data_IF_501864753249
#
_entry.id   IF_501864753249
#
_cell.length_a   1.000
_cell.length_b   1.000
_cell.length_c   1.000
_cell.angle_alpha   90.00
_cell.angle_beta   90.00
_cell.angle_gamma   90.00
#
_symmetry.space_group_name_H-M   'P 1'
#
loop_
_entity.id
_entity.type
_entity.pdbx_description
1 polymer ?
#
# COMPACT_ATOMS: atom_id res chain seq x y z
N UNK A 1 44.59 32.96 49.03
CA UNK A 1 44.62 31.74 48.59
C UNK A 1 43.37 31.06 48.05
N UNK A 2 43.41 31.27 46.59
CA UNK A 2 42.80 32.05 45.39
C UNK A 2 42.66 30.92 44.68
N UNK A 3 41.15 30.13 44.80
CA UNK A 3 40.67 29.01 43.43
C UNK A 3 40.19 29.66 42.29
N UNK A 4 41.10 29.10 41.18
CA UNK A 4 40.64 29.67 40.07
C UNK A 4 39.72 28.28 39.58
N UNK A 5 38.52 28.46 39.24
CA UNK A 5 37.66 27.45 38.62
C UNK A 5 37.80 27.15 37.41
N UNK A 6 38.21 26.32 36.65
CA UNK A 6 38.79 25.34 35.26
C UNK A 6 37.29 25.20 35.00
N UNK A 7 36.47 26.17 33.77
CA UNK A 7 35.88 25.82 32.76
C UNK A 7 36.05 24.79 31.58
N UNK A 8 36.18 23.78 31.79
CA UNK A 8 36.86 22.52 30.43
C UNK A 8 35.44 22.14 29.73
N UNK A 9 35.17 22.66 28.34
CA UNK A 9 33.88 22.27 27.83
C UNK A 9 33.93 20.96 27.27
N UNK A 10 32.86 20.44 28.04
CA UNK A 10 32.05 18.98 27.23
C UNK A 10 31.45 19.38 26.50
N UNK A 11 31.93 18.88 25.04
CA UNK A 11 30.92 19.32 23.87
C UNK A 11 30.80 18.46 22.67
N UNK A 12 30.67 17.27 23.07
CA UNK A 12 30.14 15.96 22.18
C UNK A 12 29.33 15.09 22.53
N UNK A 13 28.09 15.24 22.47
CA UNK A 13 26.63 14.48 22.26
C UNK A 13 25.41 14.66 22.00
N UNK A 14 25.17 15.60 20.86
CA UNK A 14 23.97 15.94 20.74
C UNK A 14 23.45 16.05 19.13
N UNK A 15 24.49 15.87 18.13
CA UNK A 15 23.87 15.62 16.86
C UNK A 15 24.22 14.45 16.03
N UNK A 16 24.38 13.14 16.30
CA UNK A 16 24.30 12.25 15.80
C UNK A 16 23.17 11.28 16.05
N UNK A 17 22.40 12.05 17.39
CA UNK A 17 20.91 11.08 18.05
C UNK A 17 20.12 11.58 16.95
N UNK A 18 20.35 12.78 16.75
CA UNK A 18 18.83 13.42 15.67
C UNK A 18 18.69 12.94 14.44
N UNK A 19 19.98 12.54 13.73
CA UNK A 19 19.80 11.59 12.63
C UNK A 19 19.41 10.42 12.34
N UNK A 20 19.14 9.65 13.53
CA UNK A 20 18.75 7.89 13.65
C UNK A 20 16.94 8.03 13.66
N UNK A 21 16.58 9.33 14.14
CA UNK A 21 15.20 9.22 14.20
C UNK A 21 14.23 9.83 13.12
N UNK A 22 14.90 10.22 12.19
CA UNK A 22 14.42 10.35 10.84
C UNK A 22 14.15 9.02 9.61
N UNK A 23 14.48 7.93 10.65
CA UNK A 23 13.61 6.83 10.03
C UNK A 23 11.98 6.56 11.15
N UNK A 24 11.38 7.30 10.23
CA UNK A 24 10.34 7.75 10.77
C UNK A 24 9.26 6.03 10.64
N UNK A 25 8.54 5.75 12.09
CA UNK A 25 7.30 5.01 12.32
C UNK A 25 6.66 5.50 10.46
N UNK A 26 6.30 4.03 9.85
CA UNK A 26 5.18 3.63 8.96
C UNK A 26 4.60 2.47 9.14
N UNK A 27 4.43 1.71 10.29
CA UNK A 27 4.06 0.88 10.87
C UNK A 27 2.40 1.42 10.84
N UNK A 28 1.60 1.92 10.01
CA UNK A 28 -0.30 2.58 10.08
C UNK A 28 -0.43 1.68 10.84
N UNK A 29 -1.85 2.20 12.14
CA UNK A 29 -2.77 1.34 13.03
C UNK A 29 -3.11 0.61 12.35
N UNK A 30 -3.84 0.03 11.04
CA UNK A 30 -4.77 -0.71 9.91
C UNK A 30 -3.48 -1.64 9.88
N UNK A 31 -2.36 -1.62 9.47
CA UNK A 31 -1.49 -2.40 9.21
C UNK A 31 -1.03 -3.70 10.80
N UNK A 32 -0.90 -2.72 11.44
CA UNK A 32 -0.83 -3.74 13.31
C UNK A 32 -2.11 -4.61 13.70
N UNK A 33 -3.13 -3.71 13.04
CA UNK A 33 -4.64 -4.49 13.08
C UNK A 33 -4.79 -5.64 12.49
N UNK A 34 -4.23 -5.40 11.37
CA UNK A 34 -4.27 -6.85 10.05
C UNK A 34 -3.25 -7.57 10.52
N UNK A 35 -2.02 -7.13 10.76
CA UNK A 35 -1.10 -8.30 11.03
C UNK A 35 -1.54 -9.21 12.56
N UNK A 36 -2.31 -8.36 13.64
CA UNK A 36 -2.93 -9.46 14.54
C UNK A 36 -3.65 -9.72 14.25
N UNK A 37 -4.78 -9.56 13.40
CA UNK A 37 -5.77 -10.64 13.19
C UNK A 37 -5.22 -11.93 12.15
N UNK A 38 -4.37 -11.61 11.29
CA UNK A 38 -3.37 -12.71 10.27
C UNK A 38 -2.78 -13.48 11.90
N UNK A 39 -2.17 -13.40 12.94
CA UNK A 39 -1.38 -13.97 13.43
C UNK A 39 -2.38 -14.99 14.45
N UNK A 40 -3.61 -14.09 14.80
CA UNK A 40 -4.40 -15.17 15.21
C UNK A 40 -5.30 -15.97 14.81
N UNK A 41 -5.51 -15.81 13.06
CA UNK A 41 -6.64 -16.46 12.39
C UNK A 41 -5.70 -17.61 11.67
N UNK A 42 -4.39 -17.33 11.28
CA UNK A 42 -3.64 -18.16 10.48
C UNK A 42 -3.53 -17.69 9.45
N UNK A 43 -2.51 -17.41 8.55
CA UNK A 43 -2.43 -17.31 7.09
C UNK A 43 -3.30 -17.58 6.25
N UNK A 44 -3.64 -18.63 5.95
CA UNK A 44 -4.53 -19.45 5.20
C UNK A 44 -6.01 -18.97 5.23
N UNK A 45 -6.68 -19.01 6.78
CA UNK A 45 -7.83 -17.99 7.09
C UNK A 45 -7.94 -17.31 6.88
N UNK A 46 -6.64 -16.43 7.06
CA UNK A 46 -6.68 -14.74 6.71
C UNK A 46 -7.13 -14.63 5.76
N UNK A 47 -6.64 -15.01 4.05
CA UNK A 47 -6.55 -14.86 3.01
C UNK A 47 -7.89 -15.47 2.40
N UNK A 48 -8.38 -16.77 3.05
CA UNK A 48 -9.80 -17.55 2.61
C UNK A 48 -10.28 -16.15 2.16
N UNK A 49 -11.03 -16.79 0.90
CA UNK A 49 -12.41 -16.22 0.06
C UNK A 49 -13.28 -15.80 0.53
N UNK A 50 -13.99 -16.65 1.82
CA UNK A 50 -15.05 -15.94 2.78
C UNK A 50 -14.91 -15.76 3.93
N UNK A 51 -12.98 -15.67 4.09
CA UNK A 51 -12.89 -14.47 5.58
C UNK A 51 -13.38 -12.97 5.94
N UNK A 52 -14.22 -13.20 6.55
CA UNK A 52 -15.40 -11.68 6.50
C UNK A 52 -15.77 -11.52 5.68
N UNK A 53 -17.22 -12.21 5.28
CA UNK A 53 -17.74 -11.58 3.89
C UNK A 53 -18.25 -10.01 3.69
N UNK A 54 -18.35 -10.01 2.79
CA UNK A 54 -19.10 -8.50 2.58
C UNK A 54 -18.78 -7.51 1.21
N UNK A 55 -19.16 -6.85 0.84
CA UNK A 55 -18.70 -5.79 -0.16
C UNK A 55 -17.67 -5.04 0.33
N UNK A 56 -16.56 -5.01 -0.14
CA UNK A 56 -15.36 -3.96 0.14
C UNK A 56 -14.96 -2.66 -0.86
N UNK A 57 -14.64 -1.78 -1.21
CA UNK A 57 -13.75 -1.19 -2.21
C UNK A 57 -12.22 -0.72 -1.38
N UNK A 58 -11.33 -0.98 -2.21
CA UNK A 58 -10.13 -0.98 -2.30
C UNK A 58 -9.78 0.51 -3.22
N UNK A 59 -9.52 1.43 -2.24
CA UNK A 59 -9.17 2.60 -3.62
C UNK A 59 -7.19 2.83 -3.32
N UNK A 60 -7.03 3.31 -4.76
CA UNK A 60 -5.95 3.57 -4.72
C UNK A 60 -6.14 4.54 -6.14
N UNK A 61 -4.95 5.39 -5.39
CA UNK A 61 -4.58 6.57 -5.97
C UNK A 61 -3.19 6.53 -6.67
N UNK A 62 -2.45 7.04 -7.72
CA UNK A 62 -1.39 7.50 -8.25
C UNK A 62 -0.95 8.59 -8.19
N UNK A 63 0.05 9.34 -7.69
CA UNK A 63 1.18 10.28 -8.71
C UNK A 63 2.09 9.96 -9.03
N UNK A 64 1.96 10.40 -10.20
CA UNK A 64 3.13 9.37 -11.06
C UNK A 64 4.67 10.85 -11.00
N UNK A 65 6.03 9.90 -11.37
CA UNK A 65 7.21 11.39 -11.10
C UNK A 65 6.71 12.16 -13.15
N UNK A 66 7.31 13.44 -12.60
CA UNK A 66 6.94 14.26 -14.13
C UNK A 66 7.24 13.66 -15.36
N UNK A 67 8.58 12.89 -15.38
CA UNK A 67 9.58 12.15 -16.09
C UNK A 67 8.48 10.79 -16.90
N UNK A 68 7.35 10.31 -15.82
CA UNK A 68 6.26 9.71 -17.05
C UNK A 68 5.72 9.81 -17.90
N UNK A 69 6.17 9.17 -18.96
CA UNK A 69 5.36 9.41 -20.36
C UNK A 69 3.97 8.72 -20.53
N UNK A 70 2.92 8.97 -21.25
CA UNK A 70 1.63 8.83 -22.02
C UNK A 70 1.72 7.74 -21.59
N UNK A 71 2.65 6.56 -22.64
CA UNK A 71 2.29 5.22 -22.64
C UNK A 71 3.26 4.10 -21.28
N UNK A 72 4.03 5.09 -20.48
CA UNK A 72 4.14 4.66 -19.75
C UNK A 72 2.65 4.09 -18.71
N UNK A 73 2.01 5.52 -18.73
CA UNK A 73 0.55 5.73 -17.80
C UNK A 73 -0.33 4.49 -18.50
N UNK A 74 -0.49 4.57 -19.59
CA UNK A 74 -1.03 3.55 -20.69
C UNK A 74 -1.15 1.91 -20.23
N UNK A 75 0.68 1.95 -20.05
CA UNK A 75 1.24 0.51 -19.49
C UNK A 75 0.35 0.44 -18.03
N UNK A 76 0.44 1.42 -17.37
CA UNK A 76 0.25 1.01 -15.73
C UNK A 76 -1.68 0.58 -15.98
N UNK A 77 -2.18 1.50 -16.91
CA UNK A 77 -3.77 1.17 -16.67
C UNK A 77 -3.77 -0.43 -16.91
N UNK A 78 -3.25 -0.30 -18.48
CA UNK A 78 -3.50 -1.73 -18.78
C UNK A 78 -2.89 -2.85 -17.81
N UNK A 79 -2.11 -2.95 -17.00
CA UNK A 79 -1.41 -3.57 -16.70
C UNK A 79 -2.50 -4.19 -15.29
N UNK A 80 -2.99 -2.70 -14.51
CA UNK A 80 -4.15 -2.56 -13.84
C UNK A 80 -5.19 -3.52 -14.06
N UNK A 81 -6.00 -3.02 -15.01
CA UNK A 81 -7.26 -3.20 -15.40
C UNK A 81 -7.01 -4.68 -15.45
N UNK A 82 -5.93 -5.94 -16.08
CA UNK A 82 -5.91 -7.36 -16.00
C UNK A 82 -6.21 -7.90 -15.05
N UNK A 83 -5.56 -7.50 -13.82
CA UNK A 83 -5.81 -8.27 -12.53
C UNK A 83 -7.41 -8.45 -12.72
N UNK A 84 -8.43 -7.59 -13.01
CA UNK A 84 -9.94 -8.60 -12.87
C UNK A 84 -9.50 -10.00 -13.66
N UNK A 85 -8.82 -10.35 -13.74
CA UNK A 85 -8.57 -11.81 -14.46
C UNK A 85 -8.09 -12.70 -13.51
N UNK A 86 -7.34 -12.11 -12.40
CA UNK A 86 -6.49 -13.09 -11.61
C UNK A 86 -7.50 -14.40 -11.13
N UNK A 87 -6.89 -14.90 -10.64
CA UNK A 87 -8.02 -16.26 -9.93
C UNK A 87 -6.68 -17.06 -8.83
N UNK A 88 -7.74 -17.78 -8.31
CA UNK A 88 -7.31 -18.50 -7.02
C UNK A 88 -6.74 -19.69 -7.43
N UNK A 89 -5.85 -19.97 -6.88
CA UNK A 89 -5.47 -21.71 -6.78
C UNK A 89 -6.57 -22.78 -7.05
N UNK A 90 -6.95 -23.56 -7.66
CA UNK A 90 -7.99 -24.30 -7.95
C UNK A 90 -9.59 -23.65 -8.12
N UNK A 91 -9.82 -21.95 -8.00
CA UNK A 91 -10.82 -21.52 -8.30
C UNK A 91 -11.24 -22.00 -9.95
N UNK A 92 -12.55 -21.58 -10.59
CA UNK A 92 -13.62 -21.86 -11.54
C UNK A 92 -13.63 -20.05 -12.00
N UNK A 93 -13.44 -18.99 -11.00
CA UNK A 93 -13.78 -17.61 -11.42
C UNK A 93 -12.96 -16.65 -10.86
N UNK A 94 -12.47 -15.93 -11.70
CA UNK A 94 -12.01 -14.79 -11.08
C UNK A 94 -12.41 -14.69 -9.27
N UNK A 95 -11.77 -13.68 -8.33
CA UNK A 95 -12.10 -13.35 -6.97
C UNK A 95 -11.99 -11.85 -7.23
N UNK A 96 -11.74 -11.47 -8.14
CA UNK A 96 -11.80 -9.57 -8.41
C UNK A 96 -13.22 -9.25 -8.76
N UNK A 97 -14.18 -8.50 -7.93
CA UNK A 97 -15.48 -8.98 -8.66
C UNK A 97 -15.77 -7.44 -10.11
N UNK A 98 -14.91 -6.51 -9.51
CA UNK A 98 -14.81 -4.95 -10.84
C UNK A 98 -13.22 -4.18 -10.26
N UNK A 99 -12.93 -3.77 -11.39
CA UNK A 99 -11.96 -2.95 -11.49
C UNK A 99 -12.54 -1.64 -12.07
N UNK A 100 -12.59 -0.28 -11.50
CA UNK A 100 -13.18 0.99 -12.45
C UNK A 100 -11.22 1.75 -12.27
N UNK A 101 -11.52 2.74 -13.23
CA UNK A 101 -10.41 3.46 -13.34
C UNK A 101 -10.65 4.65 -13.82
N UNK A 102 -10.22 5.78 -13.39
CA UNK A 102 -10.80 7.02 -13.95
C UNK A 102 -9.65 8.39 -13.59
N UNK A 103 -9.03 9.54 -14.47
CA UNK A 103 -8.61 10.36 -14.02
C UNK A 103 -9.05 11.68 -12.92
N UNK A 104 -8.13 12.05 -12.41
CA UNK A 104 -8.56 13.30 -11.75
C UNK A 104 -9.42 14.07 -12.40
N UNK A 105 -10.48 14.79 -11.74
CA UNK A 105 -11.06 15.94 -12.88
C UNK A 105 -11.55 16.73 -11.86
N UNK A 106 -11.17 16.90 -10.76
CA UNK A 106 -12.29 17.64 -9.68
C UNK A 106 -11.66 19.17 -9.68
N UNK A 107 -12.58 19.95 -9.52
CA UNK A 107 -11.91 21.62 -9.40
C UNK A 107 -11.84 22.37 -8.08
N UNK A 108 -11.59 21.34 -7.17
CA UNK A 108 -11.72 21.81 -5.68
C UNK A 108 -10.26 21.92 -5.22
N UNK A 109 -9.16 21.47 -5.72
CA UNK A 109 -7.78 21.35 -5.51
C UNK A 109 -7.05 21.04 -4.72
N UNK A 110 -7.65 19.95 -4.37
CA UNK A 110 -7.32 18.97 -2.82
C UNK A 110 -7.05 17.64 -3.12
N UNK A 111 -6.37 17.61 -4.36
CA UNK A 111 -6.20 15.95 -4.73
C UNK A 111 -4.67 16.03 -4.71
N UNK A 112 -4.02 16.74 -3.66
CA UNK A 112 -2.65 16.28 -3.02
C UNK A 112 -1.53 15.88 -4.15
N UNK A 113 -1.99 16.30 -5.63
CA UNK A 113 -1.56 15.92 -7.03
C UNK A 113 -1.49 14.21 -7.58
N UNK A 114 -2.21 13.68 -6.91
CA UNK A 114 -2.77 12.34 -7.39
C UNK A 114 -3.86 12.72 -8.64
N UNK A 115 -2.88 12.04 -9.77
CA UNK A 115 -3.99 11.98 -10.96
C UNK A 115 -4.33 10.87 -11.53
N UNK A 116 -4.69 9.99 -11.08
CA UNK A 116 -5.14 8.74 -11.80
C UNK A 116 -5.70 8.09 -10.44
N UNK A 117 -6.78 7.15 -10.80
CA UNK A 117 -7.82 6.58 -9.65
C UNK A 117 -8.10 5.21 -10.15
N UNK A 118 -7.92 4.24 -9.16
CA UNK A 118 -8.47 2.89 -9.10
C UNK A 118 -9.38 2.41 -8.00
N UNK A 119 -10.87 1.91 -8.08
CA UNK A 119 -11.45 1.43 -7.32
C UNK A 119 -11.72 -0.01 -7.59
N UNK A 120 -11.14 -1.13 -6.90
CA UNK A 120 -11.40 -2.13 -6.80
C UNK A 120 -12.50 -2.75 -5.99
N UNK A 121 -13.03 -3.60 -5.70
CA UNK A 121 -14.22 -4.59 -5.42
C UNK A 121 -14.07 -5.70 -5.20
N UNK A 122 -14.47 -5.90 -3.91
CA UNK A 122 -13.93 -7.59 -3.34
C UNK A 122 -15.29 -7.92 -2.70
N UNK A 123 -15.78 -9.69 -2.52
CA UNK A 123 -17.13 -9.91 -2.01
C UNK A 123 -16.64 -9.35 -0.31
N UNK A 124 -15.30 -10.18 -0.05
CA UNK A 124 -14.75 -10.31 1.54
C UNK A 124 -13.44 -9.60 1.70
N UNK A 125 -13.46 -9.43 3.26
CA UNK A 125 -11.55 -9.07 3.57
C UNK A 125 -10.35 -9.79 2.96
N UNK A 126 -11.00 -11.43 3.06
CA UNK A 126 -10.00 -12.26 2.52
C UNK A 126 -9.56 -12.51 0.93
N UNK A 127 -10.40 -11.96 0.52
CA UNK A 127 -10.08 -11.49 -1.08
C UNK A 127 -9.44 -10.40 -1.09
N UNK A 128 -9.87 -9.42 -0.35
CA UNK A 128 -8.26 -7.92 -0.21
C UNK A 128 -6.93 -8.27 -0.26
N UNK A 129 -7.48 -9.30 1.22
CA UNK A 129 -6.36 -9.94 1.77
C UNK A 129 -5.24 -10.70 0.93
N UNK A 130 -6.00 -11.13 0.02
CA UNK A 130 -4.91 -12.47 -1.01
C UNK A 130 -4.57 -11.14 -1.90
N UNK A 131 -4.88 -10.45 -2.71
CA UNK A 131 -5.24 -9.40 -3.36
C UNK A 131 -3.54 -8.43 -3.08
N UNK A 132 -4.03 -7.79 -1.62
CA UNK A 132 -2.98 -7.00 -1.50
C UNK A 132 -1.45 -7.75 -1.14
N UNK A 133 -1.55 -8.78 -0.54
CA UNK A 133 -0.23 -9.77 -0.41
C UNK A 133 0.74 -8.77 0.72
N UNK A 134 1.56 -8.92 0.16
CA UNK A 134 3.03 -7.96 0.72
C UNK A 134 3.00 -6.79 1.06
N UNK A 135 3.46 -6.00 2.14
CA UNK A 135 4.06 -6.86 3.23
C UNK A 135 2.93 -7.65 4.35
N UNK A 136 2.11 -7.68 4.49
CA UNK A 136 0.84 -8.13 5.42
C UNK A 136 1.18 -9.58 4.94
N UNK A 137 0.67 -9.98 4.15
CA UNK A 137 0.77 -11.63 3.63
C UNK A 137 2.09 -11.91 2.23
N UNK A 138 3.10 -13.16 3.25
CA UNK A 138 4.38 -12.62 2.41
C UNK A 138 4.72 -14.60 2.28
N UNK A 139 3.71 -15.52 2.58
CA UNK A 139 3.85 -16.66 2.41
C UNK A 139 3.21 -17.47 1.05
N UNK A 140 4.15 -17.92 0.30
CA UNK A 140 3.69 -18.39 -1.37
C UNK A 140 2.75 -19.53 -1.30
N UNK A 141 2.20 -18.85 -2.50
CA UNK A 141 1.05 -19.66 -2.68
C UNK A 141 -0.64 -18.57 -1.45
N UNK A 142 -0.39 -18.00 -0.59
CA UNK A 142 -1.39 -17.24 0.26
C UNK A 142 -1.62 -15.57 -0.55
N UNK A 143 -0.89 -15.45 -1.41
CA UNK A 143 -1.32 -13.71 -2.08
C UNK A 143 -1.41 -14.16 -3.43
N UNK A 144 -1.81 -13.17 -4.32
CA UNK A 144 -1.49 -12.60 -5.42
C UNK A 144 -0.83 -12.69 -6.27
N UNK A 145 0.15 -12.98 -6.87
CA UNK A 145 1.36 -12.79 -7.49
C UNK A 145 1.36 -12.03 -8.51
N UNK A 146 0.14 -11.94 -9.09
CA UNK A 146 -0.11 -11.35 -10.77
C UNK A 146 0.36 -9.33 -9.85
N UNK A 147 -0.64 -9.16 -8.30
CA UNK A 147 -0.44 -8.34 -8.09
C UNK A 147 0.60 -7.68 -7.69
N UNK A 148 1.11 -8.80 -6.89
CA UNK A 148 2.58 -8.36 -6.55
C UNK A 148 3.84 -7.87 -7.59
N UNK A 149 3.59 -8.37 -9.05
CA UNK A 149 4.55 -8.25 -10.39
C UNK A 149 3.84 -6.85 -10.59
N UNK A 150 2.96 -6.89 -10.19
CA UNK A 150 1.88 -5.33 -10.78
C UNK A 150 2.69 -4.09 -9.97
N UNK A 151 3.04 -4.22 -8.47
CA UNK A 151 3.61 -3.43 -7.53
C UNK A 151 4.72 -2.99 -7.79
N UNK A 152 5.70 -4.26 -8.23
CA UNK A 152 7.32 -3.97 -8.02
C UNK A 152 7.36 -3.58 -9.78
N UNK A 153 6.40 -3.33 -10.98
CA UNK A 153 6.47 -3.04 -12.04
C UNK A 153 6.15 -0.96 -12.01
N UNK A 154 4.86 -0.48 -11.04
CA UNK A 154 4.04 0.55 -10.87
C UNK A 154 5.10 1.26 -10.31
N UNK A 155 6.25 0.72 -8.96
CA UNK A 155 6.42 1.58 -8.03
C UNK A 155 7.80 2.37 -8.29
N UNK A 156 8.60 2.13 -9.83
CA UNK A 156 9.80 3.10 -9.77
C UNK A 156 8.95 4.21 -10.52
N UNK A 157 7.90 4.12 -11.08
CA UNK A 157 7.31 5.15 -11.90
C UNK A 157 6.33 6.44 -11.00
N UNK A 158 5.94 6.00 -9.87
CA UNK A 158 5.25 6.49 -8.90
C UNK A 158 6.19 7.68 -8.22
N UNK A 159 5.83 9.14 -7.84
CA UNK A 159 6.23 9.68 -7.10
C UNK A 159 7.35 9.53 -5.93
N UNK A 160 8.34 9.91 -5.41
CA UNK A 160 9.26 9.33 -4.31
C UNK A 160 8.65 9.81 -3.17
N UNK A 161 7.64 11.55 -3.56
CA UNK A 161 6.72 12.20 -2.38
C UNK A 161 5.68 11.74 -2.40
N UNK A 162 5.47 10.46 -1.70
CA UNK A 162 3.75 10.17 -1.46
C UNK A 162 3.08 9.63 -2.74
N UNK A 163 4.19 8.80 -3.72
CA UNK A 163 3.31 8.40 -5.21
C UNK A 163 2.16 7.33 -4.82
N UNK A 164 1.64 6.83 -4.17
CA UNK A 164 0.52 6.29 -3.42
C UNK A 164 -0.06 6.79 -2.73
N UNK A 165 -1.78 6.39 -2.82
CA UNK A 165 -2.50 6.43 -1.50
C UNK A 165 -3.51 5.60 -1.70
N UNK A 166 -3.92 4.54 -0.60
CA UNK A 166 -4.71 3.62 -0.39
C UNK A 166 -5.50 4.00 0.64
N UNK A 167 -6.99 3.57 -0.06
CA UNK A 167 -7.75 3.66 1.63
C UNK A 167 -9.27 2.47 1.30
N UNK A 168 -8.84 1.94 2.22
CA UNK A 168 -10.07 0.37 2.21
C UNK A 168 -11.28 1.15 2.97
N UNK A 169 -12.66 1.21 2.72
CA UNK A 169 -13.71 0.33 3.27
C UNK A 169 -14.85 -0.65 3.49
N UNK A 170 -15.59 -1.44 3.69
CA UNK A 170 -16.44 -2.18 3.77
C UNK A 170 -17.75 -1.64 3.58
N UNK A 171 -18.74 -1.38 3.13
CA UNK A 171 -20.31 -1.20 2.53
C UNK A 171 -21.02 -1.58 3.93
N UNK A 172 -21.73 -0.62 4.46
CA UNK A 172 -22.64 -0.86 5.34
C UNK A 172 -24.31 -1.11 4.69
#
# INVERSE_FOLDING_TARGET
MTKVMIIGLLLFSAVFIGLCIYFQDKEGAMFDKLSQQRQSVGGGVFTAGDYKPGLLKHIVLFKYKKTITQAQRDAVTSRFLSLKRSMRPGADAPYILSIVEGVQNSGEGVDGGFEQGFIVTFKSEGDRNYYVGKPLVDTEGDYDEAHDAFKQFVAPLLSDDNGVLVFDFSLR
#
